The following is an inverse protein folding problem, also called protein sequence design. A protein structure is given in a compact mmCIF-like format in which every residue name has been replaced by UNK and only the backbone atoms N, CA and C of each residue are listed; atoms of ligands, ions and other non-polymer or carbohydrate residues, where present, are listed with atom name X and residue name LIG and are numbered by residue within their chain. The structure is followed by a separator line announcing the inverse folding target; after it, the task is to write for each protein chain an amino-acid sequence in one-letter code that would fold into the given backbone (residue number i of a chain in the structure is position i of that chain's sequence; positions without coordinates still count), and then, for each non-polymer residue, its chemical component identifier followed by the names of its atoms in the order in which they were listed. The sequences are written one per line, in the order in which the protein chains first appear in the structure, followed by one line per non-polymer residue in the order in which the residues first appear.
data_IF_509445686649
#
_entry.id   IF_509445686649
#
_cell.length_a   1.000
_cell.length_b   1.000
_cell.length_c   1.000
_cell.angle_alpha   90.00
_cell.angle_beta   90.00
_cell.angle_gamma   90.00
#
_symmetry.space_group_name_H-M   'P 1'
#
loop_
_entity.id
_entity.type
_entity.pdbx_description
1 polymer ?
#
# COMPACT_ATOMS: atom_id res chain seq x y z
N UNK A 1 -0.47 10.47 17.72
CA UNK A 1 0.42 8.94 17.60
C UNK A 1 0.44 9.86 16.28
N UNK A 2 1.81 9.92 15.36
CA UNK A 2 2.08 10.78 14.52
C UNK A 2 2.50 10.03 13.54
N UNK A 3 1.70 8.95 12.78
CA UNK A 3 2.80 7.89 11.97
C UNK A 3 2.13 8.22 10.72
N UNK A 4 0.97 9.09 10.14
CA UNK A 4 0.58 9.82 8.82
C UNK A 4 1.21 11.43 8.41
N UNK A 5 1.45 11.79 9.58
CA UNK A 5 2.64 12.41 9.36
C UNK A 5 3.73 12.11 9.22
N UNK A 6 4.60 11.63 8.11
CA UNK A 6 5.92 11.29 8.63
C UNK A 6 6.81 12.47 9.27
N UNK A 7 7.25 12.00 10.28
CA UNK A 7 7.98 13.21 10.75
C UNK A 7 8.70 13.88 10.13
N UNK A 8 8.76 14.93 10.21
CA UNK A 8 9.93 16.06 8.96
C UNK A 8 11.35 15.37 9.69
N UNK A 9 11.16 15.01 10.70
CA UNK A 9 13.13 14.30 11.20
C UNK A 9 13.01 13.61 11.11
N UNK A 10 12.50 12.54 9.75
CA UNK A 10 12.84 10.83 9.27
C UNK A 10 12.85 11.62 8.20
N UNK A 11 12.77 12.60 7.72
CA UNK A 11 12.53 12.87 6.03
C UNK A 11 11.22 11.83 5.63
N UNK A 12 10.59 11.65 6.47
CA UNK A 12 9.32 10.65 5.99
C UNK A 12 9.55 9.58 5.58
N UNK A 13 11.11 8.85 5.76
CA UNK A 13 10.31 7.31 5.57
C UNK A 13 10.47 6.52 5.94
N UNK A 14 9.75 6.71 7.57
CA UNK A 14 8.85 6.05 8.02
C UNK A 14 8.53 4.56 8.08
N UNK A 15 7.50 5.41 6.60
CA UNK A 15 6.70 4.04 6.07
C UNK A 15 7.09 2.68 5.25
N UNK A 16 8.79 3.39 4.49
CA UNK A 16 9.46 2.78 4.15
C UNK A 16 10.29 1.37 4.93
N UNK A 17 9.56 1.02 6.47
CA UNK A 17 10.21 0.05 7.91
C UNK A 17 9.24 -1.13 6.52
N UNK A 18 8.14 -0.60 6.07
CA UNK A 18 7.47 -2.18 5.09
C UNK A 18 8.05 -2.23 3.83
N UNK A 19 8.55 -1.73 3.19
CA UNK A 19 9.27 -1.91 1.84
C UNK A 19 9.24 -3.48 1.61
N UNK A 20 9.81 -4.30 2.93
CA UNK A 20 10.16 -5.46 2.59
C UNK A 20 8.85 -6.80 2.67
N UNK A 21 8.17 -5.70 3.57
CA UNK A 21 6.66 -6.47 3.24
C UNK A 21 6.13 -6.31 2.22
N UNK A 22 6.07 -5.65 1.20
CA UNK A 22 5.39 -4.55 0.16
C UNK A 22 5.76 -5.69 -1.06
N UNK A 23 7.26 -5.74 -0.87
CA UNK A 23 8.01 -6.46 -1.99
C UNK A 23 7.44 -7.95 -1.73
N UNK A 24 7.44 -8.65 -0.67
CA UNK A 24 6.81 -9.71 -0.16
C UNK A 24 4.83 -9.88 -0.89
N UNK A 25 4.63 -9.32 -0.66
CA UNK A 25 3.19 -8.89 -1.01
C UNK A 25 2.43 -9.20 -2.63
N UNK A 26 3.85 -7.97 -3.38
CA UNK A 26 3.85 -8.17 -4.59
C UNK A 26 4.34 -9.71 -5.22
N UNK A 27 5.33 -10.24 -4.96
CA UNK A 27 5.70 -11.29 -5.13
C UNK A 27 5.29 -12.29 -4.98
N UNK A 28 4.30 -12.77 -3.89
CA UNK A 28 3.43 -13.50 -3.38
C UNK A 28 1.89 -13.47 -4.05
N UNK A 29 2.06 -12.45 -4.57
CA UNK A 29 0.48 -11.95 -5.44
C UNK A 29 0.91 -12.80 -6.94
N UNK A 30 1.98 -12.63 -7.08
CA UNK A 30 2.85 -12.66 -8.56
C UNK A 30 2.41 -14.41 -8.58
N UNK A 31 2.42 -14.82 -7.84
CA UNK A 31 2.80 -16.62 -7.34
C UNK A 31 1.46 -16.95 -7.27
N UNK A 32 0.62 -16.26 -6.68
CA UNK A 32 -1.06 -16.44 -6.38
C UNK A 32 -2.06 -16.49 -8.04
N UNK A 33 -1.31 -15.53 -8.44
CA UNK A 33 -2.57 -15.15 -9.95
C UNK A 33 -1.66 -16.27 -10.38
N UNK A 34 -0.79 -17.10 -10.71
CA UNK A 34 -0.49 -18.31 -11.75
C UNK A 34 -1.33 -19.54 -11.30
N UNK A 35 -1.39 -19.29 -9.97
CA UNK A 35 -2.27 -20.72 -9.70
C UNK A 35 -3.52 -21.54 -10.45
N UNK A 36 -4.58 -22.46 -10.71
CA UNK A 36 -5.15 -22.75 -11.62
C UNK A 36 -6.87 -22.36 -10.88
N UNK A 37 -6.57 -22.60 -9.72
CA UNK A 37 -7.47 -22.51 -8.71
C UNK A 37 -7.72 -21.39 -8.03
N UNK A 38 -9.12 -20.52 -7.80
CA UNK A 38 -9.05 -19.44 -6.85
C UNK A 38 -8.16 -19.71 -5.38
N UNK A 39 -7.91 -18.86 -4.82
CA UNK A 39 -7.73 -18.87 -3.51
C UNK A 39 -7.09 -17.79 -2.81
N UNK A 40 -7.12 -17.79 -1.24
CA UNK A 40 -6.78 -16.75 -0.49
C UNK A 40 -5.27 -16.37 -0.05
N UNK A 41 -4.65 -15.92 0.39
CA UNK A 41 -3.34 -15.35 0.88
C UNK A 41 -3.72 -14.47 2.34
N UNK A 42 -3.71 -15.06 3.58
CA UNK A 42 -4.01 -14.32 4.60
C UNK A 42 -2.82 -13.86 5.31
N UNK A 43 -2.55 -12.93 6.11
CA UNK A 43 -1.61 -12.40 6.76
C UNK A 43 -2.17 -11.63 7.96
N UNK A 44 -1.17 -12.08 8.96
CA UNK A 44 -2.40 -11.67 9.95
C UNK A 44 -0.85 -11.19 11.12
N UNK A 45 -1.15 -9.54 11.61
CA UNK A 45 0.11 -8.42 11.93
C UNK A 45 -0.73 -7.45 13.18
N UNK A 46 0.46 -6.57 13.27
CA UNK A 46 -0.38 -5.71 14.60
C UNK A 46 -0.41 -4.03 13.39
N UNK A 47 -1.44 -2.96 14.15
CA UNK A 47 -1.72 -1.70 13.72
C UNK A 47 -0.59 -1.28 13.32
N UNK A 48 1.49 -2.12 13.94
CA UNK A 48 2.09 -1.32 13.94
C UNK A 48 2.89 -1.65 12.72
N UNK A 49 2.52 -2.28 12.00
CA UNK A 49 2.43 -3.19 10.50
C UNK A 49 1.84 -2.25 9.07
N UNK A 50 0.27 -2.63 9.88
CA UNK A 50 -0.56 -1.87 8.90
C UNK A 50 -0.58 -0.41 8.17
N UNK A 51 -0.60 -0.02 9.27
CA UNK A 51 -0.73 1.41 9.60
C UNK A 51 0.72 2.25 8.27
N UNK A 52 1.82 1.77 8.45
CA UNK A 52 3.38 2.21 8.14
C UNK A 52 2.93 1.46 6.22
N UNK A 53 2.41 0.43 6.34
CA UNK A 53 2.16 -0.36 4.76
C UNK A 53 1.34 0.89 4.20
N UNK A 54 -0.07 1.24 4.74
CA UNK A 54 -0.90 1.93 4.09
C UNK A 54 -0.49 3.22 3.71
N UNK A 55 0.63 3.76 4.46
CA UNK A 55 1.05 5.04 3.97
C UNK A 55 1.83 5.01 2.78
N UNK A 56 2.79 4.16 3.08
CA UNK A 56 3.49 3.63 1.94
C UNK A 56 2.88 3.11 0.39
N UNK A 57 1.90 2.96 0.41
CA UNK A 57 1.36 2.60 -0.16
C UNK A 57 0.06 3.64 -0.90
N UNK A 58 -0.01 4.58 0.12
CA UNK A 58 -0.72 6.57 0.18
C UNK A 58 -1.76 6.10 -0.26
N UNK A 59 -2.87 4.69 0.18
CA UNK A 59 -4.28 4.35 0.31
C UNK A 59 -4.93 5.71 0.44
N UNK A 60 -5.99 6.07 -0.05
CA UNK A 60 -6.81 7.29 0.74
C UNK A 60 -5.87 8.36 0.62
N UNK A 61 -4.97 8.22 0.13
CA UNK A 61 -4.25 9.93 0.72
C UNK A 61 -3.78 9.56 2.33
N UNK A 62 -2.99 8.64 2.50
CA UNK A 62 -3.41 8.92 4.10
C UNK A 62 -1.57 8.88 4.11
N UNK A 63 -0.92 9.07 2.94
CA UNK A 63 0.56 9.27 2.98
C UNK A 63 0.50 10.99 2.94
N UNK A 64 -0.28 11.38 3.86
CA UNK A 64 -0.46 12.57 4.45
C UNK A 64 0.96 13.25 5.66
N UNK A 65 1.50 14.33 4.73
CA UNK A 65 2.27 15.00 4.98
C UNK A 65 2.46 16.30 5.51
N UNK A 66 2.08 16.39 6.77
CA UNK A 66 2.51 17.49 7.65
C UNK A 66 3.48 17.92 8.73
N UNK A 67 3.44 19.46 8.76
CA UNK A 67 4.57 19.45 10.16
C UNK A 67 3.72 20.16 10.99
N UNK A 68 2.18 20.28 10.79
CA UNK A 68 1.25 21.03 12.01
C UNK A 68 0.40 19.60 12.03
N UNK A 69 0.19 19.27 13.06
CA UNK A 69 0.00 18.17 13.81
C UNK A 69 -1.86 18.85 13.75
N UNK A 70 -1.88 20.15 14.14
CA UNK A 70 -2.85 20.12 14.71
C UNK A 70 -4.37 20.16 13.06
N UNK A 71 -3.53 20.03 12.04
CA UNK A 71 -4.16 19.86 11.31
C UNK A 71 -4.48 18.45 10.40
N UNK A 72 -4.15 17.84 11.03
CA UNK A 72 -4.26 16.25 10.89
C UNK A 72 -5.89 16.03 10.38
N UNK A 73 -6.84 16.26 11.42
CA UNK A 73 -7.85 16.03 11.26
C UNK A 73 -8.61 16.63 10.21
N UNK A 74 -8.26 17.90 10.36
CA UNK A 74 -9.36 18.79 9.24
C UNK A 74 -8.86 17.82 7.32
N UNK A 75 -7.71 17.65 7.83
CA UNK A 75 -6.89 17.04 6.24
C UNK A 75 -7.38 16.17 5.77
N UNK A 76 -8.47 15.62 6.81
CA UNK A 76 -9.25 13.76 6.74
C UNK A 76 -8.59 12.75 7.01
N UNK A 77 -7.75 12.80 7.95
CA UNK A 77 -7.14 11.77 8.52
C UNK A 77 -7.09 11.34 10.24
N UNK A 78 -7.24 10.27 10.15
CA UNK A 78 -8.42 10.04 11.33
C UNK A 78 -7.81 8.59 11.57
N UNK A 79 -6.87 8.40 12.79
CA UNK A 79 -6.22 6.97 13.49
C UNK A 79 -7.54 5.76 13.41
N UNK A 80 -8.43 5.62 13.78
CA UNK A 80 -9.72 5.02 13.87
C UNK A 80 -10.32 4.80 12.02
N UNK A 81 -10.27 5.56 11.11
CA UNK A 81 -10.59 5.18 9.93
C UNK A 81 -9.43 4.25 9.41
N UNK A 82 -8.32 4.50 9.59
CA UNK A 82 -7.37 3.78 9.21
C UNK A 82 -7.24 2.62 9.35
N UNK A 83 -6.99 2.20 10.78
CA UNK A 83 -6.80 1.08 11.80
C UNK A 83 -7.58 0.79 12.84
N UNK A 84 -9.16 0.81 12.47
CA UNK A 84 -10.22 0.46 13.48
C UNK A 84 -9.59 -1.01 13.82
N UNK A 85 -10.39 -1.81 15.05
CA UNK A 85 -10.56 -2.91 15.73
C UNK A 85 -10.58 -4.09 14.29
N UNK A 86 -9.62 -4.67 14.23
CA UNK A 86 -9.62 -5.78 13.01
C UNK A 86 -9.88 -5.34 11.66
N UNK A 87 -8.75 -3.74 11.35
CA UNK A 87 -8.44 -3.35 10.51
C UNK A 87 -8.10 -3.89 9.59
N UNK A 88 -8.44 -3.89 8.26
CA UNK A 88 -7.72 -4.99 7.33
C UNK A 88 -7.60 -4.32 6.01
N UNK A 89 -6.46 -4.92 5.22
CA UNK A 89 -6.26 -4.31 3.73
C UNK A 89 -6.27 -5.66 2.74
N UNK A 90 -6.95 -5.64 1.62
CA UNK A 90 -7.48 -6.49 0.90
C UNK A 90 -7.14 -6.06 -0.47
N UNK A 91 -6.36 -7.01 -1.21
CA UNK A 91 -6.47 -7.09 -2.97
C UNK A 91 -6.93 -8.48 -3.01
N UNK A 92 -7.91 -7.77 -4.24
CA UNK A 92 -8.93 -8.72 -4.72
C UNK A 92 -8.57 -8.87 -6.22
N UNK A 93 -8.18 -9.80 -6.81
CA UNK A 93 -7.65 -10.23 -7.96
C UNK A 93 -8.40 -10.83 -9.00
N UNK A 94 -8.62 -10.23 -10.24
CA UNK A 94 -10.06 -10.49 -11.32
C UNK A 94 -9.18 -11.00 -12.36
N UNK A 95 -9.31 -12.22 -13.02
CA UNK A 95 -9.38 -12.57 -14.49
C UNK A 95 -10.40 -12.95 -15.17
N UNK A 96 -10.43 -12.98 -16.55
CA UNK A 96 -11.56 -13.53 -17.36
C UNK A 96 -11.19 -14.71 -18.14
N UNK A 97 -10.12 -14.96 -17.92
CA UNK A 97 -9.54 -16.83 -18.25
C UNK A 97 -8.29 -17.07 -17.82
N UNK A 98 -7.56 -18.42 -17.60
CA UNK A 98 -6.81 -18.58 -16.99
C UNK A 98 -5.83 -17.85 -18.13
N UNK A 99 -5.82 -17.76 -19.45
CA UNK A 99 -4.79 -17.28 -19.84
C UNK A 99 -4.49 -15.71 -19.82
N UNK A 100 -5.44 -15.66 -19.48
CA UNK A 100 -5.53 -13.60 -19.11
C UNK A 100 -4.27 -13.03 -18.66
N UNK A 101 -3.55 -12.38 -19.25
CA UNK A 101 -2.44 -11.60 -18.97
C UNK A 101 -1.98 -10.44 -18.25
N UNK A 102 -3.74 -9.34 -18.62
CA UNK A 102 -3.87 -8.40 -18.03
C UNK A 102 -4.65 -8.88 -16.70
N UNK A 103 -3.98 -8.70 -15.70
CA UNK A 103 -4.79 -8.97 -14.04
C UNK A 103 -5.26 -7.45 -13.65
N UNK A 104 -6.34 -7.44 -13.46
CA UNK A 104 -7.21 -5.95 -12.99
C UNK A 104 -7.13 -6.70 -11.12
N UNK A 105 -7.59 -5.67 -10.48
CA UNK A 105 -7.29 -5.89 -9.02
C UNK A 105 -8.13 -4.36 -8.33
N UNK A 106 -8.81 -4.99 -6.98
CA UNK A 106 -9.06 -3.87 -6.45
C UNK A 106 -8.50 -3.51 -4.64
N UNK A 107 -8.28 -2.61 -4.44
CA UNK A 107 -8.37 -2.76 -2.99
C UNK A 107 -9.16 -2.19 -2.24
N UNK A 108 -9.56 -2.95 -1.03
CA UNK A 108 -10.54 -2.26 0.03
C UNK A 108 -9.53 -1.99 1.16
N UNK A 109 -9.64 -1.26 2.02
CA UNK A 109 -9.51 -0.57 3.12
C UNK A 109 -10.45 -0.64 4.24
N UNK A 110 -10.63 -1.85 5.16
CA UNK A 110 -11.29 -1.64 5.88
C UNK A 110 -12.86 -2.13 5.55
N UNK A 111 -12.96 -3.00 4.35
CA UNK A 111 -14.15 -3.77 3.61
C UNK A 111 -14.77 -2.27 2.63
N UNK A 112 -14.06 -1.42 2.78
CA UNK A 112 -14.49 -0.08 1.70
C UNK A 112 -13.47 -0.28 0.36
N UNK A 113 -13.88 0.04 -0.62
CA UNK A 113 -13.43 0.24 -1.84
C UNK A 113 -12.18 1.72 -1.30
N UNK A 114 -11.20 1.49 -1.75
CA UNK A 114 -9.85 2.59 -1.55
C UNK A 114 -9.55 2.93 -2.52
N UNK A 115 -8.58 4.00 -2.82
CA UNK A 115 -8.35 4.83 -3.58
C UNK A 115 -6.20 4.41 -3.99
N UNK A 116 -5.66 4.51 -5.23
CA UNK A 116 -4.81 4.16 -4.85
C UNK A 116 -3.79 5.66 -5.49
N UNK A 117 -3.09 5.90 -5.58
CA UNK A 117 -2.39 7.45 -6.12
C UNK A 117 -1.37 6.80 -7.44
N UNK A 118 -2.18 5.77 -7.66
CA UNK A 118 -1.60 5.56 -9.67
C UNK A 118 -2.88 5.70 -10.50
N UNK A 119 -2.68 6.62 -11.37
CA UNK A 119 -3.61 6.18 -13.25
C UNK A 119 -4.03 5.07 -12.93
N UNK A 120 -5.56 4.75 -13.20
CA UNK A 120 -6.61 3.80 -14.20
C UNK A 120 -7.56 4.64 -15.03
N UNK A 121 -7.30 3.14 -15.87
CA UNK A 121 -8.19 3.50 -16.66
C UNK A 121 -9.63 2.57 -17.09
N UNK A 122 -9.25 2.07 -16.10
CA UNK A 122 -10.96 1.00 -15.72
C UNK A 122 -11.10 1.30 -13.87
N UNK A 123 -10.98 2.36 -13.13
CA UNK A 123 -11.45 2.69 -11.75
C UNK A 123 -12.90 1.77 -11.69
N UNK A 124 -13.53 1.13 -10.38
CA UNK A 124 -12.68 1.52 -9.51
C UNK A 124 -11.12 0.17 -9.40
N UNK A 125 -11.06 -0.16 -10.74
CA UNK A 125 -9.99 -1.18 -10.53
C UNK A 125 -8.70 -1.01 -11.19
N UNK A 126 -7.68 -2.07 -11.22
CA UNK A 126 -6.29 -1.04 -11.51
C UNK A 126 -5.64 -2.21 -12.09
N UNK A 127 -4.46 -2.27 -12.66
CA UNK A 127 -4.01 -3.43 -13.05
C UNK A 127 -3.10 -3.57 -12.51
N UNK A 128 -3.01 -4.85 -12.42
CA UNK A 128 -1.40 -5.43 -11.70
C UNK A 128 -0.35 -5.48 -11.93
N UNK A 129 0.08 -5.08 -12.87
CA UNK A 129 1.56 -4.60 -13.93
C UNK A 129 1.97 -3.33 -13.58
N UNK A 130 0.70 -2.43 -13.57
CA UNK A 130 0.85 -0.73 -13.09
C UNK A 130 1.41 -0.29 -11.53
N UNK A 131 0.50 -1.51 -10.93
CA UNK A 131 1.32 -1.30 -9.00
C UNK A 131 2.14 -2.07 -8.94
N UNK A 132 2.52 -3.08 -9.54
CA UNK A 132 3.90 -3.62 -9.70
C UNK A 132 5.12 -3.20 -9.77
N UNK A 133 4.90 -2.20 -11.06
CA UNK A 133 5.93 -1.74 -11.61
C UNK A 133 6.29 -0.30 -10.21
N UNK A 134 5.24 0.45 -10.44
CA UNK A 134 5.20 1.67 -9.57
C UNK A 134 6.02 1.76 -8.43
N UNK A 135 5.24 0.30 -7.23
CA UNK A 135 5.79 0.30 -6.10
C UNK A 135 7.35 -0.52 -6.10
N UNK A 136 7.26 -1.39 -7.24
CA UNK A 136 9.06 -1.82 -6.96
C UNK A 136 9.97 -0.45 -7.30
N UNK A 137 9.37 0.42 -8.21
CA UNK A 137 10.60 1.44 -8.61
C UNK A 137 10.45 2.48 -7.42
N UNK A 138 9.60 2.65 -6.69
CA UNK A 138 9.17 3.60 -5.37
C UNK A 138 10.34 3.37 -4.41
N UNK A 139 10.07 2.00 -4.36
CA UNK A 139 10.82 1.14 -3.19
C UNK A 139 12.92 1.01 -3.82
N UNK A 140 13.07 0.92 -4.82
CA UNK A 140 14.34 0.62 -5.33
C UNK A 140 15.19 2.10 -5.18
N UNK A 141 13.79 3.03 -5.58
CA UNK A 141 14.63 4.87 -5.72
C UNK A 141 14.83 5.16 -3.95
N UNK A 142 14.59 4.88 -3.06
CA UNK A 142 13.92 4.79 -1.74
C UNK A 142 15.88 3.87 -0.99
N UNK A 143 16.04 3.02 -1.66
CA UNK A 143 17.09 1.91 -0.90
C UNK A 143 18.35 2.68 -1.79
N UNK A 144 18.42 3.20 -3.05
CA UNK A 144 18.93 3.99 -3.43
C UNK A 144 19.95 5.21 -2.88
N UNK A 145 18.96 5.90 -2.67
CA UNK A 145 18.99 7.03 -2.09
C UNK A 145 19.51 6.93 -0.56
N UNK A 146 19.41 5.92 -0.18
CA UNK A 146 19.42 5.71 1.68
C UNK A 146 21.27 5.17 1.59
N UNK A 147 21.30 4.28 0.34
CA UNK A 147 22.53 3.02 0.23
C UNK A 147 24.20 4.55 -0.37
N UNK A 148 23.16 5.85 -1.00
CA UNK A 148 24.34 7.15 -0.74
C UNK A 148 24.27 8.06 0.28
N UNK A 149 23.22 8.29 1.32
CA UNK A 149 23.50 8.60 2.79
C UNK A 149 24.43 8.04 3.89
N UNK A 150 24.69 6.74 3.51
CA UNK A 150 25.91 6.14 4.08
C UNK A 150 27.03 6.23 4.18
N UNK A 151 27.37 6.65 3.18
CA UNK A 151 29.49 6.86 2.44
C UNK A 151 29.22 8.43 2.55
#
# INVERSE_FOLDING_TARGET
MQYAACPINDGGYYPYVQRHLLRKIIADADSCIRLPQPGAQLRFGHETVLLPLICLIGINGYDLRTSNLDEIEAKGWWCSSVFPMAGNLQFVFYRSSPSDKDILFKVLLNEQEARLPIATDCAPYYHWRDFRRHYLKKIDRYEKERSKTKK
#
